data_IF_216838140620
#
_entry.id   IF_216838140620
#
_cell.length_a   1.000
_cell.length_b   1.000
_cell.length_c   1.000
_cell.angle_alpha   90.00
_cell.angle_beta   90.00
_cell.angle_gamma   90.00
#
_symmetry.space_group_name_H-M   'P 1'
#
loop_
_entity.id
_entity.type
_entity.pdbx_description
1 polymer ?
#
# COMPACT_ATOMS: atom_id res chain seq x y z
N UNK A 1 4.93 60.44 -11.96
CA UNK A 1 4.77 60.06 -10.06
C UNK A 1 3.21 59.93 -11.09
N UNK A 2 2.47 58.54 -11.13
CA UNK A 2 3.10 57.01 -10.79
C UNK A 2 2.63 56.06 -11.33
N UNK A 3 2.50 54.80 -11.91
CA UNK A 3 3.56 53.46 -11.28
C UNK A 3 2.78 52.46 -10.59
N UNK A 4 2.50 51.69 -11.99
CA UNK A 4 2.21 50.41 -11.77
C UNK A 4 1.35 49.56 -11.29
N UNK A 5 0.36 48.80 -11.18
CA UNK A 5 0.56 47.36 -11.60
C UNK A 5 -0.94 47.16 -12.69
N UNK A 6 -0.65 46.08 -13.81
CA UNK A 6 -1.64 45.51 -14.54
C UNK A 6 -0.99 44.19 -13.94
N UNK A 7 -1.54 43.25 -13.42
CA UNK A 7 -1.64 42.03 -13.16
C UNK A 7 -1.60 41.17 -14.69
N UNK A 8 -0.56 40.85 -15.01
CA UNK A 8 -0.57 39.77 -16.22
C UNK A 8 -1.03 38.65 -15.86
N UNK A 9 -2.29 37.89 -16.06
CA UNK A 9 -2.46 36.78 -15.70
C UNK A 9 -1.81 35.87 -16.75
N UNK A 10 -1.05 34.91 -16.13
CA UNK A 10 -0.14 34.10 -17.02
C UNK A 10 -0.73 33.11 -16.91
N UNK A 11 -1.13 32.36 -18.27
CA UNK A 11 -1.41 31.30 -18.58
C UNK A 11 -1.23 29.77 -17.61
N UNK A 12 -1.70 29.34 -17.43
CA UNK A 12 -1.56 28.38 -15.94
C UNK A 12 -2.02 27.20 -17.36
N UNK A 13 -0.90 26.17 -17.93
CA UNK A 13 -0.77 25.05 -19.20
C UNK A 13 -1.80 24.20 -18.36
N UNK A 14 -3.31 23.86 -18.68
CA UNK A 14 -4.16 22.62 -18.44
C UNK A 14 -3.53 21.44 -18.68
N UNK A 15 -3.35 21.41 -17.17
CA UNK A 15 -3.28 20.12 -16.69
C UNK A 15 -4.88 18.96 -17.75
N UNK A 16 -4.04 18.34 -18.93
CA UNK A 16 -5.24 17.35 -18.66
C UNK A 16 -4.82 16.13 -17.53
N UNK A 17 -5.69 16.19 -17.17
CA UNK A 17 -5.66 15.12 -15.88
C UNK A 17 -7.23 14.08 -16.81
N UNK A 18 -6.25 13.34 -17.39
CA UNK A 18 -7.50 12.19 -17.94
C UNK A 18 -8.48 11.97 -17.24
N UNK A 19 -10.08 12.41 -17.89
CA UNK A 19 -11.21 12.14 -17.06
C UNK A 19 -11.29 10.74 -17.18
N UNK A 20 -11.39 10.05 -14.89
CA UNK A 20 -11.83 9.12 -15.12
C UNK A 20 -12.59 8.22 -15.22
N UNK A 21 -12.87 7.65 -16.15
CA UNK A 21 -14.41 6.99 -16.16
C UNK A 21 -14.06 6.52 -14.96
N UNK A 22 -15.05 6.99 -13.72
CA UNK A 22 -15.02 6.32 -12.38
C UNK A 22 -16.07 5.11 -12.37
N UNK A 23 -15.57 3.92 -13.00
CA UNK A 23 -16.46 3.01 -12.53
C UNK A 23 -16.16 2.84 -10.99
N UNK A 24 -16.97 2.40 -9.81
CA UNK A 24 -17.10 1.63 -8.64
C UNK A 24 -15.80 1.37 -8.62
N UNK A 25 -15.20 1.37 -7.82
CA UNK A 25 -13.80 0.93 -7.75
C UNK A 25 -14.26 -0.41 -6.92
N UNK A 26 -13.96 -1.11 -8.40
CA UNK A 26 -13.64 -2.64 -7.31
C UNK A 26 -12.61 -3.23 -6.58
N UNK A 27 -12.66 -3.50 -5.36
CA UNK A 27 -12.21 -3.67 -4.68
C UNK A 27 -11.94 -5.08 -5.05
N UNK A 28 -10.40 -5.80 -5.17
CA UNK A 28 -10.17 -6.67 -5.28
C UNK A 28 -10.68 -8.12 -3.82
N UNK A 29 -10.89 -7.03 -3.10
CA UNK A 29 -11.67 -7.43 -1.23
C UNK A 29 -12.83 -7.88 -1.76
N UNK A 30 -13.90 -7.67 -2.73
CA UNK A 30 -14.78 -8.28 -3.50
C UNK A 30 -14.73 -9.16 -4.22
N UNK A 31 -13.85 -9.87 -4.73
CA UNK A 31 -13.54 -10.44 -6.20
C UNK A 31 -13.14 -11.59 -5.21
N UNK A 32 -11.78 -11.89 -4.06
CA UNK A 32 -10.91 -12.89 -3.95
C UNK A 32 -11.33 -14.20 -3.92
N UNK A 33 -12.71 -14.38 -3.63
CA UNK A 33 -12.83 -15.84 -4.46
C UNK A 33 -12.85 -16.75 -5.16
N UNK A 34 -12.60 -15.80 -6.14
CA UNK A 34 -11.68 -16.33 -7.72
C UNK A 34 -11.00 -16.88 -7.91
N UNK A 35 -9.84 -16.20 -7.25
CA UNK A 35 -8.56 -15.91 -7.60
C UNK A 35 -7.84 -15.07 -8.74
N UNK A 36 -7.26 -14.19 -8.67
CA UNK A 36 -6.56 -13.45 -9.66
C UNK A 36 -5.94 -13.97 -10.72
N UNK A 37 -5.90 -14.81 -11.78
CA UNK A 37 -5.41 -15.31 -12.97
C UNK A 37 -3.82 -13.86 -13.11
N UNK A 38 -2.74 -14.46 -13.17
CA UNK A 38 -1.52 -13.95 -13.26
C UNK A 38 -0.99 -14.26 -14.91
N UNK A 39 -1.76 -14.81 -15.53
CA UNK A 39 -1.38 -15.50 -16.94
C UNK A 39 -2.37 -14.83 -17.47
N UNK A 40 -3.63 -14.04 -17.15
CA UNK A 40 -4.86 -13.84 -17.40
C UNK A 40 -4.70 -12.42 -18.70
N UNK A 41 -5.50 -12.19 -19.92
CA UNK A 41 -5.58 -10.84 -20.54
C UNK A 41 -5.79 -9.90 -19.42
N UNK A 42 -5.12 -8.72 -19.69
CA UNK A 42 -5.57 -7.35 -18.62
C UNK A 42 -4.54 -7.52 -16.96
N UNK A 43 -4.06 -8.53 -16.73
CA UNK A 43 -3.14 -8.46 -15.30
C UNK A 43 -2.43 -7.40 -15.37
N UNK A 44 -1.63 -6.99 -16.15
CA UNK A 44 -0.67 -5.81 -16.25
C UNK A 44 -1.54 -5.12 -16.34
N UNK A 45 -2.28 -4.53 -17.01
CA UNK A 45 -3.24 -3.02 -17.05
C UNK A 45 -4.00 -3.02 -15.51
N UNK A 46 -4.59 -3.88 -14.80
CA UNK A 46 -5.20 -3.83 -13.50
C UNK A 46 -4.13 -3.52 -12.57
N UNK A 47 -2.55 -4.61 -12.56
CA UNK A 47 -1.53 -3.75 -11.44
C UNK A 47 -1.73 -2.72 -11.60
N UNK A 48 -1.43 -2.22 -13.02
CA UNK A 48 -0.59 -0.36 -13.36
C UNK A 48 -1.24 0.42 -13.35
N UNK A 49 -2.62 0.23 -13.42
CA UNK A 49 -3.76 1.31 -13.19
C UNK A 49 -4.14 1.54 -11.82
N UNK A 50 -3.82 2.09 -11.25
CA UNK A 50 -4.61 2.84 -9.90
C UNK A 50 -5.74 2.41 -10.23
N UNK A 51 -6.87 2.11 -9.06
CA UNK A 51 -8.12 2.21 -9.19
C UNK A 51 -9.00 2.95 -8.60
N UNK A 52 -8.13 4.31 -8.03
CA UNK A 52 -8.66 5.83 -7.19
C UNK A 52 -7.59 6.60 -7.35
N UNK A 53 -7.96 7.35 -6.96
CA UNK A 53 -6.91 8.76 -6.71
C UNK A 53 -6.39 8.67 -5.20
N UNK A 54 -5.37 8.99 -5.08
CA UNK A 54 -4.95 8.55 -3.20
C UNK A 54 -5.28 10.10 -2.49
N UNK A 55 -5.64 10.20 -1.39
CA UNK A 55 -6.30 11.75 -0.96
C UNK A 55 -5.55 11.15 0.64
N UNK A 56 -4.89 13.01 0.74
CA UNK A 56 -4.24 13.02 1.76
C UNK A 56 -4.43 13.20 3.02
N UNK A 57 -4.50 12.54 4.22
CA UNK A 57 -4.69 12.27 4.87
C UNK A 57 -3.73 13.02 6.17
N UNK A 58 -4.74 14.55 6.71
CA UNK A 58 -4.02 15.74 7.64
C UNK A 58 -4.09 14.95 8.80
N UNK A 59 -4.67 14.18 9.36
CA UNK A 59 -5.02 13.76 10.76
C UNK A 59 -3.81 13.11 11.11
N UNK A 60 -3.57 13.14 12.10
CA UNK A 60 -1.78 12.53 13.08
C UNK A 60 -2.74 11.83 14.32
N UNK A 61 -2.27 10.72 14.24
CA UNK A 61 -2.47 9.90 15.77
C UNK A 61 -1.86 10.38 16.97
N UNK A 62 -0.88 11.36 16.57
CA UNK A 62 0.04 11.93 17.75
C UNK A 62 -0.85 13.18 18.56
N UNK A 63 -2.12 13.13 19.00
CA UNK A 63 -2.87 14.03 19.66
C UNK A 63 -2.61 13.52 21.27
N UNK A 64 -1.70 12.43 21.75
CA UNK A 64 -1.44 12.01 22.51
C UNK A 64 -2.18 11.16 23.33
N UNK A 65 -3.50 11.42 23.37
CA UNK A 65 -4.81 9.98 23.80
C UNK A 65 -4.56 9.43 23.23
N UNK A 66 -5.14 8.87 22.03
CA UNK A 66 -5.04 8.03 21.21
C UNK A 66 -4.08 6.70 21.11
N UNK A 67 -2.88 7.42 20.83
CA UNK A 67 -1.34 6.87 20.64
C UNK A 67 -0.76 6.27 22.25
N UNK A 68 -0.89 7.15 23.31
CA UNK A 68 -0.85 6.59 24.87
C UNK A 68 -1.38 5.10 24.76
N UNK A 69 -2.62 5.12 24.49
CA UNK A 69 -3.60 4.20 24.83
C UNK A 69 -3.41 2.84 24.52
N UNK A 70 -2.62 3.19 22.66
CA UNK A 70 -2.38 2.13 21.89
C UNK A 70 -0.98 1.69 22.59
N UNK A 71 0.20 2.71 22.25
CA UNK A 71 1.31 2.40 23.07
C UNK A 71 1.14 1.44 24.55
N UNK A 72 0.71 1.95 25.64
CA UNK A 72 0.12 1.30 26.75
C UNK A 72 0.14 -0.03 26.39
N UNK A 73 -1.05 -1.00 25.75
CA UNK A 73 -1.08 -2.11 25.10
C UNK A 73 -0.48 -2.67 24.53
N UNK A 74 0.31 -2.01 24.05
CA UNK A 74 1.56 -2.38 22.72
C UNK A 74 2.55 -2.77 24.42
N UNK A 75 2.78 -2.27 25.02
CA UNK A 75 3.65 -2.48 26.18
C UNK A 75 3.06 -3.59 27.05
N UNK A 76 1.80 -3.75 27.34
CA UNK A 76 1.70 -4.41 28.51
C UNK A 76 1.46 -6.04 27.70
N UNK A 77 0.32 -5.86 26.61
CA UNK A 77 -0.24 -7.13 26.38
C UNK A 77 0.58 -7.60 24.79
N UNK A 78 1.28 -6.80 24.18
CA UNK A 78 1.51 -6.74 22.87
C UNK A 78 0.96 -6.50 21.51
N UNK A 79 1.43 -6.10 20.36
CA UNK A 79 0.77 -5.07 19.29
C UNK A 79 -0.09 -6.07 18.64
N UNK A 80 -0.52 -7.39 18.81
CA UNK A 80 -1.27 -8.59 18.17
C UNK A 80 -2.11 -8.69 18.76
N UNK A 81 -2.68 -8.59 20.64
CA UNK A 81 -3.22 -8.91 21.46
C UNK A 81 -4.74 -8.73 21.10
N UNK A 82 -5.32 -9.50 21.75
CA UNK A 82 -7.00 -9.01 21.79
C UNK A 82 -7.62 -7.73 22.51
N UNK A 83 -6.39 -7.27 23.34
CA UNK A 83 -6.50 -5.75 24.46
C UNK A 83 -6.41 -4.91 23.18
N UNK A 84 -5.23 -5.01 22.16
CA UNK A 84 -4.91 -4.13 21.35
C UNK A 84 -6.58 -3.97 20.13
N UNK A 85 -6.61 -5.34 19.75
CA UNK A 85 -8.08 -4.96 19.05
C UNK A 85 -9.77 -4.02 19.69
N UNK A 86 -9.52 -4.60 21.38
CA UNK A 86 -10.46 -3.63 21.97
C UNK A 86 -10.33 -2.44 21.88
N UNK A 87 -8.48 -1.41 21.85
CA UNK A 87 -8.43 -0.39 22.64
C UNK A 87 -8.97 0.09 21.24
N UNK A 88 -8.16 -0.39 19.68
CA UNK A 88 -8.29 0.21 18.30
C UNK A 88 -9.08 0.20 17.82
N UNK A 89 -10.87 -1.02 18.37
CA UNK A 89 -11.89 -0.88 18.29
C UNK A 89 -12.82 0.37 18.60
N UNK A 90 -12.17 0.92 19.63
CA UNK A 90 -13.12 1.85 20.91
C UNK A 90 -12.48 3.43 20.06
N UNK A 91 -11.10 3.22 20.03
CA UNK A 91 -10.84 4.90 19.48
C UNK A 91 -11.54 4.71 17.64
N UNK A 92 -11.79 3.65 16.96
CA UNK A 92 -12.46 3.52 15.67
C UNK A 92 -13.90 4.49 15.62
N UNK A 93 -14.42 3.75 17.20
CA UNK A 93 -15.95 4.45 17.37
C UNK A 93 -16.20 5.89 17.60
N UNK A 94 -15.02 6.62 17.76
CA UNK A 94 -15.11 8.06 18.04
C UNK A 94 -14.77 8.56 16.98
N UNK A 95 -15.94 9.36 16.48
CA UNK A 95 -15.64 10.02 15.14
C UNK A 95 -14.17 11.00 14.85
N UNK A 96 -13.70 11.65 15.65
CA UNK A 96 -12.23 12.12 15.42
C UNK A 96 -11.45 11.30 14.82
N UNK A 97 -11.28 9.60 14.99
CA UNK A 97 -10.86 8.79 14.61
C UNK A 97 -11.18 7.78 13.48
N UNK A 98 -12.42 8.07 13.51
CA UNK A 98 -13.49 7.41 12.32
C UNK A 98 -12.34 7.48 11.21
N UNK A 99 -12.14 6.28 10.16
CA UNK A 99 -11.20 6.68 8.75
C UNK A 99 -9.61 6.86 8.92
N UNK A 100 -9.17 6.52 10.20
CA UNK A 100 -8.06 7.17 10.23
C UNK A 100 -7.38 5.74 10.26
N UNK A 101 -6.59 6.03 8.84
CA UNK A 101 -5.70 4.23 8.16
C UNK A 101 -4.87 3.62 9.16
N UNK A 102 -3.97 4.50 10.52
CA UNK A 102 -3.24 4.47 11.26
C UNK A 102 -3.77 3.41 11.92
N UNK A 103 -4.93 3.62 12.39
CA UNK A 103 -5.87 2.50 13.28
C UNK A 103 -5.74 1.45 12.97
N UNK A 104 -6.42 1.31 11.33
CA UNK A 104 -6.42 -0.32 10.75
C UNK A 104 -5.34 -1.27 10.79
N UNK A 105 -4.21 -0.19 10.95
CA UNK A 105 -2.85 -0.75 10.83
C UNK A 105 -2.33 -1.59 11.54
N UNK A 106 -3.07 -1.16 13.02
CA UNK A 106 -2.93 -1.58 14.36
C UNK A 106 -3.85 -2.76 14.45
N UNK A 107 -4.81 -2.54 13.95
CA UNK A 107 -6.25 -3.69 14.28
C UNK A 107 -5.97 -4.86 13.08
N UNK A 108 -5.43 -4.53 11.68
CA UNK A 108 -5.68 -6.16 11.07
C UNK A 108 -4.69 -6.64 11.42
N UNK A 109 -3.12 -7.12 11.81
CA UNK A 109 -2.23 -7.36 12.37
C UNK A 109 -2.85 -8.18 13.61
N UNK A 110 -3.49 -7.87 14.13
CA UNK A 110 -4.57 -8.58 15.44
C UNK A 110 -5.06 -9.77 15.01
N UNK A 111 -5.75 -10.04 13.53
CA UNK A 111 -6.57 -10.64 13.15
C UNK A 111 -5.91 -11.73 11.93
N UNK A 112 -4.37 -11.67 11.96
CA UNK A 112 -3.63 -11.94 10.99
C UNK A 112 -3.97 -13.96 10.49
N UNK A 113 -3.72 -13.85 9.70
CA UNK A 113 -4.39 -15.11 8.82
C UNK A 113 -6.09 -15.63 8.96
N UNK A 114 -6.34 -15.04 9.39
CA UNK A 114 -8.44 -15.23 9.86
C UNK A 114 -8.61 -14.32 8.43
N UNK A 115 -10.61 -14.42 8.07
CA UNK A 115 -10.96 -13.94 7.51
C UNK A 115 -11.11 -12.48 7.91
N UNK A 116 -11.11 -12.01 9.15
CA UNK A 116 -11.03 -11.20 10.13
C UNK A 116 -10.55 -10.37 9.74
N UNK A 117 -9.25 -10.51 9.84
CA UNK A 117 -8.27 -9.62 8.56
C UNK A 117 -8.58 -8.86 7.52
N UNK A 118 -9.12 -9.66 6.48
CA UNK A 118 -9.71 -8.80 5.04
C UNK A 118 -10.76 -8.48 5.05
N UNK A 119 -11.96 -8.46 6.16
CA UNK A 119 -13.03 -7.20 6.72
C UNK A 119 -12.60 -6.51 7.07
N UNK A 120 -10.90 -6.05 8.05
CA UNK A 120 -11.36 -5.03 8.50
C UNK A 120 -10.28 -4.03 7.51
N UNK A 121 -9.63 -4.98 6.50
CA UNK A 121 -8.82 -4.05 5.75
C UNK A 121 -9.40 -3.68 4.98
N UNK A 122 -10.54 -3.88 4.24
CA UNK A 122 -11.70 -4.31 3.33
C UNK A 122 -12.50 -2.71 4.00
N UNK A 123 -12.88 -3.01 5.15
CA UNK A 123 -13.56 -1.78 6.05
C UNK A 123 -12.77 -0.37 6.24
N UNK A 124 -11.39 -0.73 6.21
CA UNK A 124 -10.50 0.34 5.72
C UNK A 124 -10.56 0.84 4.93
N UNK A 125 -9.99 0.11 3.95
CA UNK A 125 -10.20 1.30 2.27
C UNK A 125 -11.33 1.16 1.88
N UNK A 126 -12.48 1.18 2.34
CA UNK A 126 -14.00 1.83 1.93
C UNK A 126 -14.37 2.88 2.91
N UNK A 127 -13.69 3.34 4.01
CA UNK A 127 -13.54 4.62 4.90
C UNK A 127 -12.87 5.53 4.73
N UNK A 128 -11.20 5.04 4.13
CA UNK A 128 -10.24 6.07 4.52
C UNK A 128 -10.28 6.78 3.76
N UNK A 129 -9.99 8.03 3.75
CA UNK A 129 -9.10 8.73 2.69
C UNK A 129 -7.73 8.25 2.37
N UNK A 130 -6.71 7.81 2.94
CA UNK A 130 -5.47 7.77 2.62
C UNK A 130 -5.15 5.99 2.71
N UNK A 131 -4.92 5.08 1.48
CA UNK A 131 -5.56 3.42 1.40
C UNK A 131 -4.19 2.73 1.29
N UNK A 132 -2.90 3.80 1.03
CA UNK A 132 -1.96 3.21 0.23
C UNK A 132 -1.24 1.83 1.55
N UNK A 133 -1.29 2.41 2.70
CA UNK A 133 -0.74 1.60 3.59
C UNK A 133 -1.82 0.23 3.98
N UNK A 134 -2.74 0.38 3.83
CA UNK A 134 -3.96 -0.81 3.58
C UNK A 134 -3.87 -1.23 2.54
N UNK A 135 -3.43 -1.06 1.50
CA UNK A 135 -3.14 -1.88 0.10
C UNK A 135 -1.88 -2.41 0.33
N UNK A 136 -0.60 -2.31 1.26
CA UNK A 136 0.43 -2.83 1.34
C UNK A 136 -0.10 -4.09 2.39
N UNK A 137 -1.28 -4.03 3.37
CA UNK A 137 -1.71 -4.42 4.92
C UNK A 137 -2.35 -5.95 4.02
N UNK A 138 -3.30 -5.37 2.89
CA UNK A 138 -3.92 -6.33 1.52
C UNK A 138 -2.79 -7.00 1.12
N UNK A 139 -1.61 -6.55 0.68
CA UNK A 139 -0.54 -7.35 -0.18
C UNK A 139 -0.25 -8.60 0.83
N UNK A 140 0.59 -8.13 1.87
CA UNK A 140 0.64 -8.81 2.95
C UNK A 140 -0.02 -9.94 3.66
N UNK A 141 -1.24 -9.84 3.65
CA UNK A 141 -2.79 -10.48 3.94
C UNK A 141 -2.47 -11.86 2.45
N UNK A 142 -2.26 -11.12 1.75
CA UNK A 142 -2.09 -12.78 0.78
C UNK A 142 -0.74 -13.28 0.22
N UNK A 143 -0.13 -12.68 0.41
CA UNK A 143 1.22 -13.21 0.45
C UNK A 143 1.02 -14.80 1.93
N UNK A 144 0.92 -14.47 2.45
CA UNK A 144 0.21 -14.88 3.66
C UNK A 144 -0.41 -16.19 3.54
N UNK A 145 -1.67 -15.85 2.33
CA UNK A 145 -2.26 -16.87 2.01
C UNK A 145 -1.98 -18.21 0.80
N UNK A 146 -0.53 -17.35 0.04
CA UNK A 146 -0.22 -18.01 -0.90
C UNK A 146 -0.54 -17.49 -2.32
N UNK A 147 -1.03 -16.20 -2.09
CA UNK A 147 -1.61 -15.56 -3.39
C UNK A 147 -1.13 -14.47 -3.72
N UNK A 148 0.11 -14.78 -4.73
CA UNK A 148 1.60 -14.27 -5.12
C UNK A 148 1.13 -13.06 -6.04
N UNK A 149 -0.04 -13.11 -6.76
CA UNK A 149 0.01 -12.85 -8.30
C UNK A 149 -1.53 -11.36 -7.61
N UNK A 150 -2.16 -11.54 -6.50
CA UNK A 150 -2.52 -10.42 -5.42
C UNK A 150 -1.98 -9.59 -4.63
N UNK A 151 -0.96 -10.48 -4.39
CA UNK A 151 -0.34 -9.73 -3.35
C UNK A 151 0.84 -8.54 -4.35
N UNK A 152 1.55 -8.76 -5.31
CA UNK A 152 1.43 -7.88 -6.07
C UNK A 152 0.94 -7.02 -6.61
N UNK A 153 -0.34 -7.38 -7.31
CA UNK A 153 -1.56 -6.16 -7.49
C UNK A 153 -1.17 -5.26 -6.38
N UNK A 154 -1.60 -5.76 -5.30
CA UNK A 154 -1.71 -4.32 -4.10
C UNK A 154 -0.48 -3.79 -3.49
N UNK A 155 0.81 -4.59 -3.68
CA UNK A 155 1.99 -3.89 -3.99
C UNK A 155 2.25 -3.12 -4.94
N UNK A 156 1.57 -3.08 -5.98
CA UNK A 156 1.77 -2.52 -7.44
C UNK A 156 1.36 -0.93 -6.74
N UNK A 157 0.05 -1.10 -6.34
CA UNK A 157 -1.12 -0.09 -6.32
C UNK A 157 -0.32 0.86 -4.95
N UNK A 158 -0.07 0.10 -4.10
CA UNK A 158 0.27 0.41 -2.70
C UNK A 158 1.38 1.81 -2.92
N UNK A 159 2.35 1.24 -4.22
CA UNK A 159 3.17 1.93 -4.03
C UNK A 159 3.02 3.48 -4.95
N UNK A 160 1.78 3.15 -6.38
CA UNK A 160 1.50 3.99 -6.89
C UNK A 160 0.97 5.02 -6.32
N UNK A 161 0.15 5.29 -5.54
CA UNK A 161 -0.60 5.45 -4.51
C UNK A 161 0.09 6.57 -4.07
N UNK A 162 1.34 5.54 -2.92
CA UNK A 162 1.82 7.00 -2.56
C UNK A 162 2.73 7.40 -3.16
N UNK A 163 3.28 7.27 -4.68
CA UNK A 163 4.18 8.11 -5.52
C UNK A 163 3.06 9.11 -5.57
N UNK A 164 1.55 8.64 -5.92
CA UNK A 164 0.66 10.32 -6.44
C UNK A 164 0.95 11.20 -5.18
N UNK A 165 1.04 10.81 -3.81
CA UNK A 165 0.98 11.90 -2.86
C UNK A 165 2.42 12.18 -2.26
N UNK A 166 3.34 11.45 -3.01
CA UNK A 166 4.36 12.46 -2.60
C UNK A 166 5.45 11.55 -1.46
N UNK A 167 4.54 10.40 -1.40
CA UNK A 167 5.04 9.83 -0.26
C UNK A 167 5.87 8.18 -0.25
N UNK A 168 5.76 8.34 -1.19
CA UNK A 168 6.59 7.12 -2.04
C UNK A 168 7.97 6.64 -1.28
N UNK A 169 8.40 7.25 -0.81
CA UNK A 169 9.93 6.86 0.00
C UNK A 169 9.38 6.33 1.07
N UNK A 170 8.32 6.53 1.94
CA UNK A 170 7.70 5.84 3.10
C UNK A 170 6.88 4.75 2.72
N UNK A 171 6.68 4.54 1.48
CA UNK A 171 5.98 2.72 1.72
C UNK A 171 6.87 1.68 1.86
N UNK A 172 6.21 0.97 2.81
CA UNK A 172 6.44 -0.46 3.16
C UNK A 172 6.66 -1.33 2.10
N UNK A 173 5.66 -0.86 1.16
CA UNK A 173 5.40 -1.85 -0.14
C UNK A 173 6.53 -2.40 -0.63
N UNK A 174 7.71 -1.23 -1.26
CA UNK A 174 8.62 -1.15 -2.01
C UNK A 174 9.56 -2.72 -1.07
N UNK A 175 9.32 -2.75 0.12
CA UNK A 175 10.27 -3.52 0.78
C UNK A 175 10.07 -5.36 -0.11
N UNK A 176 9.17 -5.31 0.33
CA UNK A 176 8.29 -6.83 -0.73
C UNK A 176 8.35 -6.46 -2.21
N UNK A 177 8.63 -5.49 -2.68
CA UNK A 177 8.90 -5.02 -3.97
C UNK A 177 10.18 -5.24 -4.53
N UNK A 178 11.25 -5.46 -3.83
CA UNK A 178 12.53 -5.61 -3.95
C UNK A 178 13.13 -7.20 -3.86
N UNK A 179 12.32 -7.84 -2.68
CA UNK A 179 12.23 -8.93 -2.64
C UNK A 179 11.60 -9.96 -3.80
N UNK A 180 10.45 -9.52 -4.24
CA UNK A 180 9.79 -9.78 -5.33
C UNK A 180 10.97 -10.11 -6.80
N UNK A 181 10.92 -8.59 -7.08
CA UNK A 181 11.83 -8.15 -8.02
C UNK A 181 13.09 -9.19 -7.90
N UNK A 182 14.10 -9.53 -7.08
CA UNK A 182 15.20 -10.28 -6.92
C UNK A 182 14.43 -11.62 -6.91
N UNK A 183 13.66 -12.10 -7.03
CA UNK A 183 13.29 -13.93 -6.91
C UNK A 183 13.04 -14.26 -7.97
N UNK A 184 12.82 -12.60 -9.05
CA UNK A 184 12.17 -13.34 -10.08
C UNK A 184 12.80 -12.49 -11.58
N UNK A 185 14.38 -12.73 -10.66
CA UNK A 185 15.51 -12.05 -11.76
C UNK A 185 15.80 -10.68 -12.36
N UNK A 186 14.88 -9.79 -11.82
CA UNK A 186 14.44 -8.57 -12.30
C UNK A 186 15.75 -7.53 -11.46
N UNK A 187 16.85 -7.81 -11.31
CA UNK A 187 17.87 -7.35 -11.25
C UNK A 187 17.86 -5.39 -11.33
N UNK A 188 17.58 -4.98 -12.16
CA UNK A 188 17.10 -3.77 -13.03
C UNK A 188 15.74 -3.39 -11.91
N UNK A 189 14.88 -3.42 -12.09
CA UNK A 189 13.57 -3.54 -10.83
C UNK A 189 14.29 -3.12 -9.42
N UNK A 190 14.93 -4.18 -8.53
CA UNK A 190 15.59 -4.71 -7.77
C UNK A 190 16.25 -2.99 -7.17
N UNK A 191 17.54 -2.93 -8.23
CA UNK A 191 18.17 -1.67 -8.08
C UNK A 191 17.04 -0.47 -7.82
N UNK A 192 16.33 -0.59 -8.59
CA UNK A 192 15.63 1.37 -8.70
C UNK A 192 14.59 1.18 -7.47
N UNK A 193 14.14 -0.23 -7.08
CA UNK A 193 13.28 0.15 -5.95
C UNK A 193 14.18 -0.01 -4.78
N UNK A 194 15.55 -0.25 -4.38
CA UNK A 194 16.22 0.26 -3.48
C UNK A 194 16.66 1.38 -3.50
N UNK A 195 16.67 2.35 -4.55
CA UNK A 195 17.18 3.42 -5.07
C UNK A 195 15.98 4.55 -3.98
N UNK A 196 14.77 4.16 -4.38
CA UNK A 196 13.58 4.23 -4.02
C UNK A 196 13.64 4.46 -2.58
N UNK A 197 13.33 3.53 -2.11
CA UNK A 197 13.09 3.42 -0.86
C UNK A 197 14.31 3.77 -0.33
N UNK A 198 15.75 4.24 -0.52
CA UNK A 198 16.57 5.12 0.59
C UNK A 198 17.50 3.78 0.83
N UNK A 199 17.44 2.69 0.32
CA UNK A 199 18.18 1.06 1.11
C UNK A 199 19.44 0.88 -0.17
N UNK A 200 19.27 1.39 -0.66
CA UNK A 200 20.37 1.79 -1.85
C UNK A 200 21.94 1.06 -1.17
N UNK A 201 22.09 1.83 -0.42
CA UNK A 201 23.54 1.34 0.49
C UNK A 201 23.73 -0.15 1.50
N UNK A 202 22.39 -0.58 1.35
CA UNK A 202 22.73 -1.75 2.49
C UNK A 202 22.32 -3.01 1.75
N UNK A 203 23.15 -3.55 2.83
CA UNK A 203 23.77 -5.04 2.01
C UNK A 203 22.61 -6.34 2.34
N UNK A 204 22.06 -6.05 3.26
CA UNK A 204 21.04 -7.47 3.57
C UNK A 204 19.22 -7.22 3.83
N UNK A 205 18.87 -8.22 3.65
CA UNK A 205 17.23 -8.90 3.12
C UNK A 205 16.23 -7.33 3.99
N UNK A 206 15.60 -6.81 3.87
CA UNK A 206 14.65 -5.83 4.36
C UNK A 206 13.66 -6.62 4.69
N UNK A 207 13.59 -7.58 4.04
CA UNK A 207 11.82 -8.35 5.00
C UNK A 207 12.71 -9.25 5.92
N UNK A 208 12.11 -9.29 6.82
CA UNK A 208 12.78 -10.76 8.06
C UNK A 208 12.45 -12.10 7.02
N UNK A 209 13.16 -13.19 7.69
CA UNK A 209 13.13 -14.57 7.17
C UNK A 209 12.04 -15.59 6.55
N UNK A 210 10.94 -14.64 7.45
CA UNK A 210 9.77 -15.43 7.63
C UNK A 210 8.63 -15.08 6.34
N UNK A 211 8.76 -13.64 6.42
CA UNK A 211 8.39 -12.71 5.06
C UNK A 211 9.22 -12.65 3.76
N UNK A 212 10.47 -13.24 3.84
CA UNK A 212 11.60 -13.53 2.73
C UNK A 212 11.10 -15.12 2.31
N UNK A 213 10.97 -15.98 3.09
CA UNK A 213 9.96 -17.26 2.52
C UNK A 213 8.93 -17.49 1.98
N UNK A 214 7.85 -16.63 2.48
CA UNK A 214 6.88 -16.60 1.68
C UNK A 214 7.11 -15.63 0.31
N UNK A 215 7.77 -14.80 0.13
CA UNK A 215 7.86 -14.33 -1.14
C UNK A 215 8.81 -14.89 -2.89
N UNK A 216 9.78 -15.97 -1.78
CA UNK A 216 10.67 -16.95 -2.10
C UNK A 216 9.71 -18.06 -3.14
N UNK A 217 8.76 -18.47 -1.60
CA UNK A 217 7.79 -19.38 -1.78
C UNK A 217 6.48 -18.80 -3.36
N UNK A 218 5.80 -18.49 -2.57
CA UNK A 218 4.90 -17.35 -3.71
C UNK A 218 5.42 -17.39 -5.36
N UNK A 219 6.44 -16.48 -5.65
CA UNK A 219 7.27 -16.22 -6.78
C UNK A 219 8.18 -16.97 -7.24
N UNK A 220 8.52 -18.37 -6.66
CA UNK A 220 9.67 -19.38 -7.17
C UNK A 220 9.30 -19.68 -8.83
N UNK A 221 7.89 -19.21 -8.68
CA UNK A 221 7.78 -19.77 -10.68
C UNK A 221 7.02 -18.54 -10.99
N UNK A 222 7.36 -17.86 -10.95
CA UNK A 222 6.27 -16.50 -11.09
C UNK A 222 6.59 -16.48 -13.04
N UNK A 223 5.31 -15.77 -13.13
CA UNK A 223 5.04 -15.90 -14.51
C UNK A 223 5.72 -14.68 -14.95
N UNK A 224 5.33 -14.87 -16.66
CA UNK A 224 5.73 -13.65 -17.72
C UNK A 224 5.22 -12.21 -17.49
N UNK A 225 3.86 -12.06 -17.43
CA UNK A 225 3.06 -11.27 -16.47
C UNK A 225 3.82 -10.17 -15.22
N UNK A 226 3.73 -11.16 -14.10
CA UNK A 226 4.01 -10.60 -13.35
C UNK A 226 6.10 -10.18 -12.94
N UNK A 227 6.49 -10.05 -13.89
CA UNK A 227 8.21 -9.78 -14.17
C UNK A 227 7.56 -8.76 -14.96
N UNK A 228 6.88 -8.60 -16.05
CA UNK A 228 6.05 -7.58 -16.61
C UNK A 228 5.84 -6.64 -15.33
N UNK A 229 5.16 -6.81 -14.84
CA UNK A 229 4.33 -5.43 -13.95
C UNK A 229 5.47 -5.00 -12.84
N UNK A 230 6.31 -5.91 -12.29
CA UNK A 230 7.63 -5.17 -11.90
C UNK A 230 8.93 -4.46 -12.44
N UNK A 231 8.79 -5.00 -13.90
CA UNK A 231 9.78 -4.00 -14.66
C UNK A 231 8.81 -2.75 -15.17
N UNK A 232 7.56 -2.55 -15.68
CA UNK A 232 7.04 -1.08 -15.57
C UNK A 232 6.54 -0.32 -14.47
N UNK A 233 6.56 -1.39 -13.30
CA UNK A 233 6.22 -0.49 -12.11
C UNK A 233 7.57 0.37 -11.82
N UNK A 234 9.20 -0.36 -11.81
CA UNK A 234 10.07 0.33 -11.72
C UNK A 234 10.55 0.94 -12.69
N UNK A 235 10.09 1.36 -13.87
CA UNK A 235 10.37 2.00 -14.72
C UNK A 235 9.22 3.61 -14.45
N UNK A 236 8.23 3.77 -13.98
CA UNK A 236 7.23 4.51 -13.33
C UNK A 236 8.11 5.15 -12.38
N UNK A 237 8.92 4.78 -11.93
CA UNK A 237 9.14 5.11 -10.61
C UNK A 237 10.31 6.92 -10.75
N UNK A 238 9.57 7.67 -9.95
CA UNK A 238 10.73 8.84 -10.08
C UNK A 238 12.33 8.59 -9.58
N UNK A 239 13.15 9.51 -10.26
CA UNK A 239 14.48 8.81 -9.81
C UNK A 239 14.64 9.51 -8.50
#
# INVERSE_FOLDING_TARGET
MLGWLKRNRSDTPATNVPDASAGIPRWPLETWRGGLPSDGPGYLALCLTPAFPEEPEPRNLRDGEALDRIIEVARTDGSTSPAMAAVVEDLLAEPRYAALDSLYTWLAPVYRGTDRQLEVIGQGLRTCPRKYWLLDLAGIAMLQRGRGAEALYYWAHSVSNAESVGDGRKASAYDFLIVTAHVLGERGATKKFRARADQADHPQTVLDDEYTALVQRAFRKGTKAMRTVVQSLAQRIPA
#
